data_IF_219340836720
#
_entry.id   IF_219340836720
#
_cell.length_a   1.000
_cell.length_b   1.000
_cell.length_c   1.000
_cell.angle_alpha   90.00
_cell.angle_beta   90.00
_cell.angle_gamma   90.00
#
_symmetry.space_group_name_H-M   'P 1'
#
loop_
_entity.id
_entity.type
_entity.pdbx_description
1 polymer ?
#
# COMPACT_ATOMS: atom_id res chain seq x y z
N UNK A 1 38.39 -20.23 -51.99
CA UNK A 1 37.20 -20.20 -50.68
C UNK A 1 37.15 -19.66 -49.91
N UNK A 2 36.56 -18.59 -49.16
CA UNK A 2 36.95 -17.61 -48.19
C UNK A 2 36.40 -17.90 -46.90
N UNK A 3 37.82 -18.16 -45.71
CA UNK A 3 36.88 -18.40 -44.67
C UNK A 3 36.01 -17.21 -43.94
N UNK A 4 35.10 -17.08 -43.08
CA UNK A 4 34.66 -15.91 -42.74
C UNK A 4 35.02 -16.47 -41.35
N UNK A 5 35.31 -15.00 -40.47
CA UNK A 5 36.01 -15.16 -38.99
C UNK A 5 34.45 -15.00 -38.38
N UNK A 6 34.73 -15.82 -37.14
CA UNK A 6 33.79 -15.95 -36.13
C UNK A 6 33.99 -14.20 -34.92
N UNK A 7 32.64 -13.64 -34.36
CA UNK A 7 32.89 -12.51 -34.15
C UNK A 7 33.65 -12.65 -32.40
N UNK A 8 34.28 -12.07 -32.18
CA UNK A 8 34.78 -12.05 -30.85
C UNK A 8 33.54 -11.24 -29.27
N UNK A 9 33.81 -12.01 -28.82
CA UNK A 9 33.03 -11.81 -27.23
C UNK A 9 33.62 -10.44 -27.14
N UNK A 10 33.13 -8.92 -26.50
CA UNK A 10 33.37 -7.88 -26.06
C UNK A 10 32.71 -8.42 -24.42
N UNK A 11 34.06 -8.60 -23.78
CA UNK A 11 33.91 -8.72 -22.30
C UNK A 11 33.75 -6.93 -21.84
N UNK A 12 32.53 -6.36 -21.30
CA UNK A 12 32.01 -5.23 -20.91
C UNK A 12 32.90 -5.18 -19.46
N UNK A 13 33.73 -4.84 -19.05
CA UNK A 13 34.41 -4.43 -17.60
C UNK A 13 33.92 -3.63 -17.30
N UNK A 14 32.60 -3.19 -16.41
CA UNK A 14 32.11 -2.03 -15.65
C UNK A 14 32.84 -1.86 -14.80
N UNK A 15 33.87 -0.45 -14.55
CA UNK A 15 34.65 0.13 -13.83
C UNK A 15 33.30 1.30 -12.67
N UNK A 16 33.43 0.79 -11.37
CA UNK A 16 32.95 1.68 -10.63
C UNK A 16 33.97 2.87 -10.45
N UNK A 17 33.86 3.68 -10.25
CA UNK A 17 34.15 5.26 -10.42
C UNK A 17 34.14 5.37 -9.16
N UNK A 18 34.97 5.73 -7.85
CA UNK A 18 34.91 6.06 -6.68
C UNK A 18 35.22 7.52 -7.06
N UNK A 19 34.25 8.51 -6.77
CA UNK A 19 34.51 9.87 -6.41
C UNK A 19 35.46 10.10 -5.21
N UNK A 20 36.39 11.16 -5.36
CA UNK A 20 37.35 11.21 -4.45
C UNK A 20 36.82 12.93 -4.26
N UNK A 21 36.96 13.42 -2.76
CA UNK A 21 36.74 14.60 -2.45
C UNK A 21 37.49 15.40 -2.86
N UNK A 22 37.28 16.85 -3.73
CA UNK A 22 37.72 17.94 -3.39
C UNK A 22 37.38 18.98 -4.53
N UNK A 23 36.34 20.00 -3.95
CA UNK A 23 36.24 21.03 -4.55
C UNK A 23 35.67 22.15 -3.59
N UNK A 24 35.92 23.10 -3.25
CA UNK A 24 35.85 24.54 -2.21
C UNK A 24 34.71 25.08 -2.78
N UNK A 25 33.75 25.89 -2.12
CA UNK A 25 32.79 26.46 -2.06
C UNK A 25 33.04 27.64 -2.78
N UNK A 26 32.58 27.68 -3.81
CA UNK A 26 31.64 29.52 -4.54
C UNK A 26 30.71 29.74 -3.88
N UNK A 27 30.73 31.30 -3.38
CA UNK A 27 29.27 32.36 -2.85
C UNK A 27 29.01 32.83 -4.24
N UNK A 28 28.02 32.46 -4.21
CA UNK A 28 26.87 33.41 -4.59
C UNK A 28 25.24 33.70 -4.28
N UNK A 29 25.29 34.48 -3.66
CA UNK A 29 23.99 35.45 -3.66
C UNK A 29 23.09 34.73 -3.42
N UNK A 30 22.35 34.91 -2.31
CA UNK A 30 20.48 34.33 -2.12
C UNK A 30 20.04 35.86 -1.62
N UNK A 31 19.07 35.92 -2.51
CA UNK A 31 18.30 37.42 -2.81
C UNK A 31 16.91 37.32 -1.75
N UNK A 32 17.09 37.97 -0.71
CA UNK A 32 16.01 38.12 0.17
C UNK A 32 14.50 38.26 -0.35
N UNK A 33 13.83 37.73 0.35
CA UNK A 33 12.36 37.88 -0.33
C UNK A 33 11.46 38.12 1.31
N UNK A 34 11.18 39.40 1.81
CA UNK A 34 10.68 39.24 2.74
C UNK A 34 9.54 38.82 3.15
N UNK A 35 9.64 38.33 4.90
CA UNK A 35 8.04 38.10 5.29
C UNK A 35 7.20 39.76 5.34
N UNK A 36 5.46 39.12 4.65
CA UNK A 36 5.22 40.22 4.92
C UNK A 36 4.06 39.40 5.79
N UNK A 37 3.95 40.13 7.10
CA UNK A 37 2.93 39.79 8.14
C UNK A 37 1.40 40.06 8.00
N UNK A 38 0.32 39.85 7.26
CA UNK A 38 -1.03 39.96 7.24
C UNK A 38 -1.62 39.86 8.63
N UNK A 39 -2.07 40.77 9.39
CA UNK A 39 -2.89 40.87 10.84
C UNK A 39 -3.84 40.90 10.48
N UNK A 40 -4.85 39.70 10.94
CA UNK A 40 -6.33 39.47 10.14
C UNK A 40 -7.02 39.82 10.94
N UNK A 41 -7.34 41.11 10.12
CA UNK A 41 -9.04 42.26 10.57
C UNK A 41 -10.30 41.52 10.23
N UNK A 42 -11.13 41.16 10.94
CA UNK A 42 -12.11 40.51 11.06
C UNK A 42 -13.01 41.56 10.70
N UNK A 43 -13.94 41.47 9.40
CA UNK A 43 -14.81 41.67 8.50
C UNK A 43 -15.77 40.52 7.98
N UNK A 44 -16.89 40.53 8.42
CA UNK A 44 -17.34 39.40 7.92
C UNK A 44 -17.90 39.63 6.69
N UNK A 45 -17.49 38.55 5.37
CA UNK A 45 -18.11 38.94 3.76
C UNK A 45 -19.11 38.20 3.88
N UNK A 46 -20.33 38.53 3.76
CA UNK A 46 -21.24 37.48 2.96
C UNK A 46 -20.94 37.57 1.53
N UNK A 47 -20.52 36.18 1.52
CA UNK A 47 -19.68 35.78 0.54
C UNK A 47 -20.85 35.08 -0.59
N UNK A 48 -20.82 36.15 -1.65
CA UNK A 48 -21.75 35.28 -2.99
C UNK A 48 -21.39 34.31 -3.63
N UNK A 49 -22.42 33.07 -3.83
CA UNK A 49 -22.32 31.98 -4.05
C UNK A 49 -21.70 32.11 -5.67
N UNK A 50 -20.02 30.92 -5.27
CA UNK A 50 -19.91 30.51 -6.67
C UNK A 50 -20.10 29.77 -7.72
N UNK A 51 -20.95 29.08 -7.12
CA UNK A 51 -21.90 28.00 -7.98
C UNK A 51 -20.37 27.12 -7.68
N UNK A 52 -19.89 26.91 -6.68
CA UNK A 52 -18.76 25.77 -6.84
C UNK A 52 -19.15 24.72 -5.87
N UNK A 53 -19.39 23.39 -6.41
CA UNK A 53 -19.58 22.32 -5.41
C UNK A 53 -18.71 21.98 -3.72
N UNK A 54 -19.12 22.44 -2.90
CA UNK A 54 -18.88 22.13 -1.90
C UNK A 54 -18.14 20.58 -1.47
N UNK A 55 -16.73 20.73 -1.12
CA UNK A 55 -16.08 19.74 -0.84
C UNK A 55 -16.70 19.06 0.40
N UNK A 56 -17.16 17.85 0.75
CA UNK A 56 -17.19 17.34 1.70
C UNK A 56 -15.98 16.86 2.22
N UNK A 57 -15.85 16.46 3.57
CA UNK A 57 -14.64 15.79 3.95
C UNK A 57 -14.96 14.20 3.50
N UNK A 58 -13.66 13.85 3.09
CA UNK A 58 -13.67 12.60 2.99
C UNK A 58 -12.74 11.45 3.63
N UNK A 59 -11.67 11.90 4.14
CA UNK A 59 -10.98 11.70 5.07
C UNK A 59 -11.65 10.73 5.98
N UNK A 60 -12.35 11.65 6.77
CA UNK A 60 -12.63 10.98 7.89
C UNK A 60 -13.67 9.46 7.99
N UNK A 61 -13.37 8.39 7.07
CA UNK A 61 -13.79 7.05 7.52
C UNK A 61 -12.79 6.02 7.35
N UNK A 62 -11.62 6.58 7.39
CA UNK A 62 -10.42 5.50 7.91
C UNK A 62 -10.77 4.64 8.99
N UNK A 63 -10.83 3.67 8.92
CA UNK A 63 -10.63 2.26 10.26
C UNK A 63 -12.48 3.01 10.73
N UNK A 64 -12.97 3.75 10.22
CA UNK A 64 -14.70 3.23 11.01
C UNK A 64 -15.59 2.11 10.25
N UNK A 65 -16.57 2.15 10.53
CA UNK A 65 -17.58 1.21 10.29
C UNK A 65 -18.96 1.47 9.83
N UNK A 66 -19.53 1.68 9.02
CA UNK A 66 -20.42 2.51 8.17
C UNK A 66 -21.15 1.74 7.42
N UNK A 67 -22.74 1.50 7.33
CA UNK A 67 -23.68 1.47 6.38
C UNK A 67 -23.60 2.35 5.30
N UNK A 68 -24.11 1.54 4.16
CA UNK A 68 -24.39 2.61 2.39
C UNK A 68 -25.78 3.19 2.46
N UNK A 69 -26.29 4.07 2.83
CA UNK A 69 -27.44 4.75 2.44
C UNK A 69 -27.90 5.44 0.81
N UNK A 70 -28.73 4.79 0.19
CA UNK A 70 -29.16 5.86 -0.25
C UNK A 70 -30.73 5.99 -0.15
N UNK A 71 -31.34 7.28 -0.39
CA UNK A 71 -32.54 7.55 0.07
C UNK A 71 -33.08 6.44 1.47
N UNK A 72 -34.61 5.45 1.22
CA UNK A 72 -34.86 5.20 1.91
C UNK A 72 -34.08 3.47 2.03
N UNK A 73 -33.41 3.37 1.12
CA UNK A 73 -32.38 1.98 0.90
C UNK A 73 -31.36 1.68 1.23
N UNK A 74 -30.63 0.96 1.69
CA UNK A 74 -29.29 0.34 2.27
C UNK A 74 -28.80 -0.73 1.20
N UNK A 75 -27.56 -0.86 0.80
CA UNK A 75 -26.75 -1.43 0.42
C UNK A 75 -26.75 -2.60 1.26
N UNK A 76 -27.01 -3.94 0.65
CA UNK A 76 -26.94 -5.18 1.37
C UNK A 76 -26.71 -6.04 0.29
N UNK A 77 -26.33 -7.15 0.96
CA UNK A 77 -25.59 -8.60 0.40
C UNK A 77 -26.87 -9.20 0.07
N UNK A 78 -26.71 -10.10 -1.28
CA UNK A 78 -28.00 -10.28 -2.03
C UNK A 78 -28.02 -11.86 -1.06
N UNK A 79 -29.08 -12.37 -1.40
CA UNK A 79 -29.48 -13.67 -0.38
C UNK A 79 -28.09 -14.91 -0.96
N UNK A 80 -27.48 -15.26 -1.82
CA UNK A 80 -26.41 -16.10 -1.79
C UNK A 80 -25.18 -15.84 -1.83
N UNK A 81 -25.01 -14.36 -1.41
CA UNK A 81 -23.70 -13.58 -0.54
C UNK A 81 -22.92 -13.84 -1.37
N UNK A 82 -22.96 -13.02 -3.02
CA UNK A 82 -22.27 -13.28 -3.71
C UNK A 82 -22.38 -11.73 -4.88
N UNK A 83 -23.27 -10.57 -3.99
CA UNK A 83 -23.40 -9.68 -4.94
C UNK A 83 -23.82 -8.63 -3.64
N UNK A 84 -24.09 -7.21 -3.76
CA UNK A 84 -24.65 -6.48 -3.04
C UNK A 84 -25.84 -5.51 -3.90
N UNK A 85 -26.50 -4.72 -3.37
CA UNK A 85 -27.73 -4.12 -4.04
C UNK A 85 -28.69 -3.30 -3.21
N UNK A 86 -28.91 -2.06 -3.36
CA UNK A 86 -29.85 -1.43 -2.70
C UNK A 86 -31.20 -1.98 -3.04
N UNK A 87 -31.87 -1.99 -1.47
CA UNK A 87 -33.38 -1.95 -1.58
C UNK A 87 -33.54 -2.80 -0.19
N UNK A 88 -32.67 -3.04 0.54
CA UNK A 88 -32.88 -3.18 1.99
C UNK A 88 -33.43 -2.23 3.26
N UNK A 89 -33.98 -2.33 3.71
CA UNK A 89 -34.15 -1.48 5.56
C UNK A 89 -32.90 -1.59 5.93
N UNK A 90 -32.61 -0.88 7.17
CA UNK A 90 -31.19 -0.53 7.75
C UNK A 90 -30.66 -1.78 9.02
N UNK A 91 -31.76 -3.06 9.08
CA UNK A 91 -31.77 -4.02 9.77
C UNK A 91 -31.19 -5.01 9.04
N UNK A 92 -31.28 -5.05 7.49
CA UNK A 92 -30.85 -5.91 6.65
C UNK A 92 -29.57 -4.75 5.54
N UNK A 93 -29.15 -3.96 6.50
CA UNK A 93 -27.66 -3.54 6.17
C UNK A 93 -26.55 -3.79 5.89
N UNK A 94 -25.60 -4.00 4.81
CA UNK A 94 -24.04 -4.58 5.33
C UNK A 94 -23.41 -3.33 5.83
N UNK A 95 -22.23 -3.97 6.77
CA UNK A 95 -21.79 -3.00 7.90
C UNK A 95 -20.79 -3.33 6.92
N UNK A 96 -19.72 -2.00 6.80
CA UNK A 96 -18.52 -1.94 6.28
C UNK A 96 -17.58 -1.48 6.84
N UNK A 97 -16.52 -2.13 7.16
CA UNK A 97 -15.36 -1.69 7.63
C UNK A 97 -14.38 -0.43 6.06
N UNK A 98 -14.46 0.43 6.53
CA UNK A 98 -13.89 1.05 5.51
C UNK A 98 -12.14 1.37 5.94
N UNK A 99 -11.69 0.06 5.61
CA UNK A 99 -10.16 0.35 5.25
C UNK A 99 -9.45 1.12 4.38
N UNK A 100 -8.60 2.26 4.79
CA UNK A 100 -8.18 3.30 3.77
C UNK A 100 -6.76 2.33 3.15
N UNK A 101 -6.88 2.66 1.55
CA UNK A 101 -6.60 1.85 0.96
C UNK A 101 -5.39 3.24 0.16
N UNK A 102 -5.59 4.54 0.00
CA UNK A 102 -4.75 5.49 0.04
C UNK A 102 -4.96 6.36 0.74
N UNK A 103 -4.41 8.06 0.50
CA UNK A 103 -5.57 8.90 0.71
C UNK A 103 -6.47 9.34 0.09
N UNK A 104 -8.26 9.12 0.44
CA UNK A 104 -9.68 8.91 0.18
C UNK A 104 -10.05 8.14 -0.24
N UNK A 105 -9.22 6.70 -0.49
CA UNK A 105 -9.61 5.81 -0.99
C UNK A 105 -9.83 5.05 0.08
N UNK A 106 -10.93 3.80 -0.39
CA UNK A 106 -11.37 2.61 0.87
C UNK A 106 -11.16 1.62 0.36
N UNK A 107 -11.12 0.62 0.97
CA UNK A 107 -11.86 -0.91 0.96
C UNK A 107 -13.03 -0.84 1.83
N UNK A 108 -14.41 -1.26 1.09
CA UNK A 108 -15.26 -1.77 1.53
C UNK A 108 -15.61 -3.08 2.20
N UNK A 109 -15.13 -3.45 3.56
CA UNK A 109 -14.82 -4.87 4.15
C UNK A 109 -16.02 -5.13 4.96
N UNK A 110 -17.17 -6.11 4.49
CA UNK A 110 -18.38 -6.57 5.06
C UNK A 110 -18.43 -7.04 6.64
N UNK A 111 -19.34 -7.06 7.20
CA UNK A 111 -19.31 -7.91 8.37
C UNK A 111 -18.54 -9.58 8.38
N UNK A 112 -19.07 -10.00 7.28
CA UNK A 112 -18.97 -11.38 6.69
C UNK A 112 -17.59 -11.77 5.89
N UNK A 113 -16.30 -10.83 6.25
CA UNK A 113 -15.13 -10.91 4.89
C UNK A 113 -15.30 -10.71 3.88
N UNK A 114 -16.09 -10.19 2.73
CA UNK A 114 -16.03 -9.70 1.64
C UNK A 114 -16.09 -8.22 1.40
N UNK A 115 -15.08 -7.94 0.09
CA UNK A 115 -15.23 -7.02 -0.28
C UNK A 115 -16.29 -6.02 -1.12
N UNK A 116 -17.04 -5.31 -1.19
CA UNK A 116 -17.29 -4.57 -2.48
C UNK A 116 -16.11 -4.32 -3.47
N UNK A 117 -16.93 -4.96 -4.72
CA UNK A 117 -16.20 -4.64 -5.56
C UNK A 117 -16.74 -4.69 -6.89
N UNK A 118 -16.18 -4.04 -7.82
CA UNK A 118 -16.80 -4.11 -9.19
C UNK A 118 -15.68 -3.56 -10.23
N UNK A 119 -15.62 -4.20 -11.43
CA UNK A 119 -14.90 -4.14 -12.45
C UNK A 119 -15.64 -3.50 -13.45
N UNK A 120 -16.58 -3.83 -14.38
CA UNK A 120 -17.59 -3.27 -15.61
C UNK A 120 -18.57 -3.63 -15.25
N UNK A 121 -19.05 -4.29 -14.17
CA UNK A 121 -20.56 -4.69 -13.78
C UNK A 121 -21.06 -4.78 -12.86
N UNK A 122 -21.54 -5.63 -12.27
CA UNK A 122 -22.87 -5.64 -11.05
C UNK A 122 -21.91 -5.62 -9.85
N UNK A 123 -22.58 -4.88 -8.75
CA UNK A 123 -22.08 -4.61 -7.27
C UNK A 123 -21.38 -5.87 -7.44
N UNK A 124 -20.23 -6.98 -7.22
CA UNK A 124 -19.69 -8.28 -6.75
C UNK A 124 -19.09 -8.08 -5.25
N UNK A 125 -19.71 -9.16 -4.41
CA UNK A 125 -18.84 -9.79 -3.06
C UNK A 125 -17.66 -10.39 -3.51
N UNK A 126 -16.52 -10.01 -3.17
CA UNK A 126 -15.59 -11.09 -3.06
C UNK A 126 -14.66 -11.05 -1.69
N UNK A 127 -14.17 -12.84 -1.42
CA UNK A 127 -13.67 -12.72 -0.29
C UNK A 127 -12.20 -12.72 -0.21
N UNK A 128 -11.75 -12.82 -1.54
CA UNK A 128 -10.14 -12.74 -1.71
C UNK A 128 -10.37 -11.61 -3.45
N UNK A 129 -9.11 -10.84 -3.02
CA UNK A 129 -8.79 -10.37 -4.24
C UNK A 129 -7.59 -10.79 -4.64
N UNK A 130 -7.35 -10.01 -5.88
CA UNK A 130 -6.62 -9.72 -6.98
C UNK A 130 -5.62 -8.44 -6.98
N UNK A 131 -4.22 -8.47 -7.16
CA UNK A 131 -3.47 -7.57 -6.78
C UNK A 131 -2.06 -7.51 -7.78
N UNK A 132 -1.89 -5.98 -8.25
CA UNK A 132 -0.32 -6.12 -9.27
C UNK A 132 1.07 -7.28 -8.58
N UNK A 133 0.85 -7.56 -7.88
CA UNK A 133 2.02 -8.28 -7.02
C UNK A 133 1.35 -10.29 -7.30
N UNK A 134 0.31 -10.22 -7.09
CA UNK A 134 -0.07 -11.58 -7.33
C UNK A 134 -0.16 -11.98 -9.11
N UNK A 135 -0.15 -10.66 -9.87
CA UNK A 135 -0.51 -10.57 -11.62
C UNK A 135 0.56 -10.61 -11.92
N UNK A 136 1.48 -10.16 -11.10
CA UNK A 136 2.86 -9.75 -12.29
C UNK A 136 2.35 -8.51 -12.73
N UNK A 137 1.34 -7.71 -13.01
CA UNK A 137 1.15 -6.75 -13.54
C UNK A 137 0.99 -5.22 -12.85
N UNK A 138 2.34 -4.39 -12.62
CA UNK A 138 2.25 -3.15 -12.15
C UNK A 138 0.88 -2.09 -12.51
N UNK A 139 0.74 -2.38 -13.86
CA UNK A 139 -0.91 -1.34 -13.94
C UNK A 139 -1.86 -1.94 -13.54
N UNK A 140 -2.24 -3.15 -13.01
CA UNK A 140 -3.39 -3.60 -12.19
C UNK A 140 -3.77 -2.64 -11.37
N UNK A 141 -5.24 -2.13 -11.49
CA UNK A 141 -6.28 -1.91 -10.39
C UNK A 141 -7.32 -2.64 -9.55
N UNK A 142 -7.24 -2.51 -8.44
CA UNK A 142 -8.03 -3.51 -7.74
C UNK A 142 -9.75 -2.80 -7.58
N UNK A 143 -10.93 -3.30 -8.35
CA UNK A 143 -12.03 -3.38 -8.42
C UNK A 143 -12.76 -2.60 -7.36
N UNK A 144 -11.70 -2.99 -5.90
CA UNK A 144 -11.97 -2.94 -4.49
C UNK A 144 -11.72 -1.59 -4.24
N UNK A 145 -11.29 -0.78 -4.62
CA UNK A 145 -10.45 0.56 -5.05
C UNK A 145 -11.91 1.74 -4.48
N UNK A 146 -12.46 2.18 -3.58
CA UNK A 146 -13.31 3.39 -4.21
C UNK A 146 -12.96 4.91 -3.47
N UNK A 147 -13.27 5.68 -3.83
CA UNK A 147 -13.04 7.06 -3.34
C UNK A 147 -14.56 7.54 -3.47
N UNK A 148 -15.03 8.07 -2.15
CA UNK A 148 -15.57 9.22 -2.07
C UNK A 148 -15.42 10.57 -2.66
N UNK A 149 -16.27 11.16 -3.17
CA UNK A 149 -16.60 12.71 -3.56
C UNK A 149 -17.98 12.96 -3.04
N UNK A 150 -18.12 14.26 -3.39
CA UNK A 150 -19.28 15.40 -3.22
C UNK A 150 -20.01 14.67 -4.42
N UNK A 151 -21.59 14.55 -4.51
CA UNK A 151 -22.23 14.06 -4.94
C UNK A 151 -22.86 15.38 -6.00
N UNK A 152 -22.85 14.82 -7.30
CA UNK A 152 -23.25 15.93 -8.09
C UNK A 152 -24.73 16.26 -8.40
N UNK A 153 -25.53 15.30 -7.83
CA UNK A 153 -26.84 15.55 -7.71
C UNK A 153 -27.59 15.97 -6.20
N UNK A 154 -26.81 15.99 -5.51
CA UNK A 154 -27.46 16.45 -4.03
C UNK A 154 -25.53 16.70 -3.27
N UNK A 155 -25.33 17.95 -3.25
CA UNK A 155 -24.34 18.29 -2.37
C UNK A 155 -24.22 18.26 -1.16
N UNK A 156 -25.22 17.36 -0.22
CA UNK A 156 -24.86 17.26 0.87
C UNK A 156 -24.83 15.93 1.39
N UNK A 157 -24.39 15.18 0.09
CA UNK A 157 -24.36 13.89 -0.43
C UNK A 157 -22.93 13.27 -1.06
N UNK A 158 -22.81 11.99 -0.55
CA UNK A 158 -21.62 11.55 -0.85
C UNK A 158 -21.80 10.77 -2.52
N UNK A 159 -21.19 10.39 -3.61
CA UNK A 159 -21.04 9.69 -4.35
C UNK A 159 -19.51 8.97 -4.12
N UNK A 160 -19.83 7.41 -4.55
CA UNK A 160 -18.74 6.34 -4.62
C UNK A 160 -17.86 6.32 -5.91
N UNK A 161 -17.14 6.44 -6.70
CA UNK A 161 -16.16 6.93 -7.71
C UNK A 161 -15.02 5.23 -7.41
N UNK A 162 -15.25 4.60 -8.51
CA UNK A 162 -14.59 3.18 -8.39
C UNK A 162 -12.83 3.55 -9.29
N UNK A 163 -11.73 3.57 -8.65
CA UNK A 163 -10.61 3.85 -8.71
C UNK A 163 -10.18 3.50 -10.61
N UNK A 164 -10.74 1.61 -10.65
CA UNK A 164 -10.21 1.19 -11.34
C UNK A 164 -10.38 1.70 -12.93
N UNK A 165 -11.83 2.09 -12.88
CA UNK A 165 -12.33 2.89 -14.32
C UNK A 165 -13.01 4.07 -14.40
N UNK A 166 -12.95 4.66 -13.18
CA UNK A 166 -13.23 5.74 -13.45
C UNK A 166 -15.11 6.32 -13.43
N UNK A 167 -15.20 5.04 -12.90
CA UNK A 167 -17.06 5.60 -12.65
C UNK A 167 -17.67 5.38 -11.78
N UNK A 168 -19.09 5.77 -11.52
CA UNK A 168 -19.74 5.81 -10.02
C UNK A 168 -20.30 4.83 -10.11
N UNK A 169 -20.77 4.45 -8.49
CA UNK A 169 -21.46 3.73 -7.69
C UNK A 169 -22.92 3.76 -8.18
N UNK A 170 -23.62 3.20 -9.11
CA UNK A 170 -25.08 3.67 -8.77
C UNK A 170 -26.16 2.19 -8.39
N UNK A 171 -27.18 2.50 -8.53
CA UNK A 171 -28.49 1.01 -8.01
C UNK A 171 -28.16 -0.14 -7.89
N UNK A 172 -27.50 -0.56 -9.21
CA UNK A 172 -27.00 -1.94 -9.57
C UNK A 172 -25.67 -2.45 -10.42
N UNK A 173 -24.40 -1.38 -10.46
CA UNK A 173 -23.39 -1.61 -10.86
C UNK A 173 -22.38 0.07 -10.85
N UNK A 174 -22.05 0.07 -12.11
CA UNK A 174 -21.21 1.45 -12.43
C UNK A 174 -22.01 1.98 -13.66
N UNK A 175 -21.80 3.42 -13.10
CA UNK A 175 -22.62 4.42 -14.27
C UNK A 175 -21.52 5.74 -14.32
N UNK A 176 -22.17 6.35 -15.46
CA UNK A 176 -21.26 7.83 -15.53
C UNK A 176 -21.90 9.37 -14.46
N UNK A 177 -23.18 8.76 -14.39
CA UNK A 177 -24.06 9.04 -12.84
C UNK A 177 -23.81 8.37 -11.64
N UNK A 178 -23.64 9.39 -10.85
CA UNK A 178 -23.31 8.58 -9.72
C UNK A 178 -24.92 8.98 -8.46
N UNK A 179 -25.02 7.81 -7.72
CA UNK A 179 -25.94 7.61 -6.96
C UNK A 179 -25.63 8.57 -5.67
N UNK A 180 -26.52 9.28 -5.27
CA UNK A 180 -26.62 9.97 -4.04
C UNK A 180 -26.34 8.98 -3.04
N UNK A 181 -25.45 9.07 -1.64
CA UNK A 181 -25.21 7.99 -1.00
C UNK A 181 -24.65 9.05 0.47
N UNK A 182 -25.12 8.37 1.79
CA UNK A 182 -24.67 8.31 2.96
C UNK A 182 -23.91 7.75 3.50
N UNK A 183 -23.05 7.43 4.35
CA UNK A 183 -21.88 6.77 5.18
C UNK A 183 -22.55 6.88 6.62
N UNK A 184 -23.81 6.26 7.34
CA UNK A 184 -23.77 6.18 8.39
C UNK A 184 -23.23 5.13 9.24
N UNK A 185 -22.50 5.73 10.38
CA UNK A 185 -21.86 5.00 11.51
C UNK A 185 -22.79 4.20 12.09
N UNK A 186 -22.44 2.70 11.91
CA UNK A 186 -23.04 1.90 12.67
C UNK A 186 -21.96 0.98 13.65
N UNK A 187 -22.40 0.17 14.23
CA UNK A 187 -21.33 -1.06 15.01
C UNK A 187 -21.52 -2.40 15.00
N UNK A 188 -20.33 -2.89 15.37
CA UNK A 188 -20.17 -4.39 14.76
C UNK A 188 -20.19 -4.66 13.58
N UNK A 189 -18.59 -4.00 12.58
CA UNK A 189 -18.09 -4.06 11.86
C UNK A 189 -17.53 -5.65 11.96
N UNK A 190 -16.52 -5.79 10.91
CA UNK A 190 -15.38 -7.05 10.89
C UNK A 190 -14.18 -6.05 10.61
N UNK A 191 -13.35 -6.16 11.49
CA UNK A 191 -11.92 -5.44 10.83
C UNK A 191 -11.74 -6.00 9.90
N UNK A 192 -10.37 -5.08 8.75
CA UNK A 192 -10.04 -5.53 7.92
C UNK A 192 -9.12 -6.70 8.20
N UNK A 193 -8.65 -7.61 7.62
CA UNK A 193 -6.93 -8.49 7.91
C UNK A 193 -5.92 -6.95 7.65
N UNK A 194 -5.28 -7.11 8.98
CA UNK A 194 -3.82 -6.20 9.17
C UNK A 194 -3.03 -6.60 10.69
N UNK A 195 -1.90 -6.06 10.21
CA UNK A 195 -0.82 -6.28 10.73
C UNK A 195 -1.09 -5.66 12.39
N UNK A 196 -1.20 -5.63 13.67
CA UNK A 196 -1.64 -5.44 15.07
C UNK A 196 -0.66 -4.28 15.22
N UNK A 197 -0.74 -3.43 16.29
CA UNK A 197 0.33 -2.47 16.14
C UNK A 197 1.19 -3.09 17.21
N UNK A 198 0.97 -3.81 18.16
CA UNK A 198 1.62 -4.01 19.32
C UNK A 198 2.49 -3.56 20.32
N UNK A 199 1.96 -2.27 20.05
CA UNK A 199 2.82 -1.24 20.79
C UNK A 199 1.73 -0.06 21.47
N UNK A 200 1.86 0.38 22.58
CA UNK A 200 1.42 1.15 23.45
C UNK A 200 1.64 2.16 24.12
N UNK A 201 0.73 3.31 24.52
CA UNK A 201 1.66 4.24 25.46
C UNK A 201 1.23 5.69 24.51
N UNK A 202 1.13 6.80 25.21
CA UNK A 202 1.30 7.68 24.58
C UNK A 202 2.89 8.49 24.19
N UNK A 203 2.74 9.70 23.03
CA UNK A 203 4.47 9.53 22.85
C UNK A 203 4.82 11.02 23.60
N UNK A 204 5.54 10.46 24.57
CA UNK A 204 5.94 11.80 25.75
C UNK A 204 6.64 12.61 25.19
N UNK A 205 7.22 14.01 25.81
CA UNK A 205 7.33 15.12 25.29
C UNK A 205 8.93 15.34 24.24
N UNK A 206 8.39 15.36 23.50
CA UNK A 206 9.89 15.46 22.36
C UNK A 206 10.34 16.54 21.54
N UNK A 207 9.81 18.05 22.52
CA UNK A 207 10.24 18.92 22.14
C UNK A 207 10.82 19.50 23.61
N UNK A 208 12.09 20.69 23.12
CA UNK A 208 12.39 21.19 24.11
C UNK A 208 11.24 22.32 24.78
N UNK A 209 11.34 23.10 25.43
CA UNK A 209 10.36 24.56 25.90
C UNK A 209 10.08 25.41 25.29
N UNK A 210 12.02 25.69 23.90
CA UNK A 210 12.12 26.44 23.10
C UNK A 210 10.96 26.04 21.49
N UNK A 211 10.69 24.74 21.38
CA UNK A 211 9.98 24.12 20.49
C UNK A 211 10.94 23.08 20.09
N UNK A 212 12.33 23.10 19.82
CA UNK A 212 13.35 22.31 19.26
C UNK A 212 13.40 20.97 19.55
N UNK A 213 12.61 19.87 18.72
CA UNK A 213 12.62 18.99 18.78
C UNK A 213 13.95 17.55 19.36
N UNK A 214 13.53 16.96 20.15
CA UNK A 214 14.34 15.99 20.90
C UNK A 214 14.21 14.57 20.62
N UNK A 215 14.72 13.54 19.88
CA UNK A 215 14.14 12.32 19.99
C UNK A 215 15.40 10.84 19.13
N UNK A 216 14.59 10.21 18.66
CA UNK A 216 15.78 9.36 18.01
C UNK A 216 16.12 9.21 16.82
N UNK A 217 17.18 9.03 16.45
CA UNK A 217 17.04 9.59 14.58
C UNK A 217 17.48 7.79 14.50
N UNK A 218 16.62 7.91 13.21
CA UNK A 218 17.12 6.50 12.49
C UNK A 218 18.04 7.07 11.35
N UNK A 219 19.12 6.93 11.58
CA UNK A 219 20.29 7.78 10.48
C UNK A 219 20.10 6.15 9.16
N UNK A 220 19.85 5.56 8.92
CA UNK A 220 19.67 4.27 7.76
C UNK A 220 18.96 3.36 8.33
N UNK A 221 17.51 3.38 7.18
CA UNK A 221 16.84 2.13 7.02
C UNK A 221 16.46 2.38 5.40
N UNK A 222 15.76 0.73 5.27
CA UNK A 222 15.87 0.56 4.05
C UNK A 222 14.22 0.10 4.00
N UNK A 223 13.21 1.13 4.12
CA UNK A 223 11.84 0.70 4.39
C UNK A 223 11.31 0.37 3.52
N UNK A 224 12.01 0.58 2.18
CA UNK A 224 11.30 0.38 0.80
C UNK A 224 12.44 -0.20 -0.39
N UNK A 225 13.36 -1.31 0.66
CA UNK A 225 14.11 -2.19 0.33
C UNK A 225 13.26 -3.11 -0.97
N UNK A 226 12.24 -3.62 -1.37
CA UNK A 226 11.19 -4.03 -2.22
C UNK A 226 11.24 -3.35 -3.61
N UNK A 227 11.31 -1.95 -3.34
CA UNK A 227 11.75 -0.92 -4.77
C UNK A 227 13.11 -0.80 -4.93
N UNK A 228 14.29 -0.80 -4.29
CA UNK A 228 15.54 -0.80 -4.21
C UNK A 228 16.81 -2.03 -4.52
N UNK A 229 16.24 -3.46 -3.96
CA UNK A 229 16.91 -4.39 -4.15
C UNK A 229 16.40 -5.78 -5.33
N UNK A 230 15.32 -5.05 -6.37
CA UNK A 230 14.97 -6.04 -6.96
C UNK A 230 13.96 -6.50 -6.75
N UNK A 231 12.50 -6.11 -6.53
CA UNK A 231 11.34 -6.76 -6.03
C UNK A 231 10.75 -6.53 -7.02
N UNK A 232 9.75 -7.80 -6.46
CA UNK A 232 8.61 -8.66 -7.32
C UNK A 232 9.25 -9.78 -8.09
N UNK A 233 10.44 -10.82 -6.78
CA UNK A 233 11.29 -11.79 -7.74
C UNK A 233 12.51 -12.03 -6.80
N UNK A 234 13.34 -10.87 -6.57
CA UNK A 234 14.53 -11.28 -5.53
C UNK A 234 14.27 -10.57 -4.01
N UNK A 235 13.35 -9.35 -3.79
CA UNK A 235 13.41 -8.69 -2.44
C UNK A 235 11.72 -9.09 -2.35
N UNK A 236 11.70 -10.16 -1.59
CA UNK A 236 10.07 -10.25 -1.65
C UNK A 236 9.35 -9.49 -0.18
N UNK A 237 8.14 -9.51 -0.42
CA UNK A 237 7.19 -8.42 0.52
C UNK A 237 7.42 -6.82 -0.07
N UNK A 238 6.43 -6.02 0.62
CA UNK A 238 6.60 -4.91 0.97
C UNK A 238 6.08 -4.26 1.89
N UNK A 239 6.60 -3.03 1.98
CA UNK A 239 6.08 -2.07 3.40
C UNK A 239 4.76 -1.85 3.60
N UNK A 240 3.80 -1.57 2.56
CA UNK A 240 2.72 -1.38 2.37
C UNK A 240 1.94 -2.08 1.31
N UNK A 241 1.10 -2.05 1.47
CA UNK A 241 0.10 -2.28 -0.44
C UNK A 241 -1.34 -2.13 -0.27
N UNK A 242 -1.99 -1.80 -1.09
CA UNK A 242 -3.69 -0.76 -0.94
C UNK A 242 -4.64 -1.66 -0.65
N UNK A 243 -4.06 -3.30 -1.02
CA UNK A 243 -5.80 -4.34 -0.78
C UNK A 243 -4.87 -4.59 0.91
N UNK A 244 -3.76 -4.22 1.91
CA UNK A 244 -3.56 -4.57 2.84
C UNK A 244 -2.22 -5.94 3.19
N UNK A 245 -2.22 -5.96 4.24
CA UNK A 245 -0.99 -7.34 4.36
C UNK A 245 -0.65 -8.55 3.83
N UNK A 246 -2.65 -8.99 3.76
CA UNK A 246 -2.37 -10.51 2.89
C UNK A 246 -1.79 -10.53 1.33
N UNK A 247 -1.99 -8.80 1.04
CA UNK A 247 -0.95 -8.55 -0.27
C UNK A 247 0.95 -8.31 0.00
N UNK A 248 0.80 -7.61 0.63
CA UNK A 248 2.17 -6.92 1.11
C UNK A 248 2.63 -7.98 1.36
N UNK A 249 2.60 -8.24 2.48
CA UNK A 249 3.49 -9.94 2.84
C UNK A 249 2.75 -11.09 2.75
N UNK A 250 2.43 -11.54 1.47
CA UNK A 250 1.66 -12.92 1.20
C UNK A 250 2.71 -13.67 0.80
N UNK A 251 2.46 -15.05 0.63
CA UNK A 251 3.35 -16.46 0.66
C UNK A 251 4.40 -15.92 -0.42
N UNK A 252 5.86 -16.04 -0.33
CA UNK A 252 6.78 -15.34 -1.19
C UNK A 252 6.66 -16.51 -2.65
N UNK A 253 6.50 -18.22 -2.71
CA UNK A 253 6.39 -19.50 -3.47
C UNK A 253 6.22 -19.03 -4.98
N UNK A 254 5.32 -17.52 -4.90
CA UNK A 254 5.48 -17.28 -6.48
C UNK A 254 6.80 -16.33 -6.94
N UNK A 255 7.64 -16.13 -6.18
CA UNK A 255 8.93 -15.68 -6.50
C UNK A 255 9.88 -16.66 -5.96
N UNK A 256 10.05 -17.28 -4.90
CA UNK A 256 11.16 -18.00 -4.39
C UNK A 256 11.37 -19.42 -5.04
N UNK A 257 9.80 -19.44 -5.43
CA UNK A 257 9.77 -20.82 -5.56
C UNK A 257 9.24 -22.08 -4.24
N UNK A 258 8.89 -23.12 -4.65
CA UNK A 258 8.33 -23.87 -3.60
C UNK A 258 9.25 -24.35 -2.89
N UNK A 259 9.34 -24.02 -1.66
CA UNK A 259 10.14 -24.01 -0.77
C UNK A 259 11.89 -23.39 -0.74
N UNK A 260 11.57 -22.23 -1.60
CA UNK A 260 12.08 -21.30 -1.63
C UNK A 260 13.60 -21.40 -2.43
N UNK A 261 13.04 -22.63 -2.95
CA UNK A 261 14.20 -23.29 -3.94
C UNK A 261 14.31 -22.19 -5.59
N UNK A 262 14.06 -20.86 -5.89
CA UNK A 262 14.51 -20.35 -6.58
C UNK A 262 15.00 -18.67 -6.05
N UNK A 263 15.35 -19.09 -5.06
CA UNK A 263 16.10 -17.46 -4.22
C UNK A 263 17.15 -17.93 -4.45
N UNK A 264 17.90 -17.91 -5.49
CA UNK A 264 19.26 -18.31 -5.15
C UNK A 264 20.30 -17.04 -4.86
N UNK A 265 19.73 -15.57 -4.54
CA UNK A 265 20.56 -14.65 -4.20
C UNK A 265 20.49 -14.81 -2.86
N UNK A 266 18.97 -15.22 -1.56
CA UNK A 266 18.93 -15.17 -0.37
C UNK A 266 20.01 -16.78 -0.04
N UNK A 267 19.98 -17.80 -1.21
CA UNK A 267 20.95 -18.87 -0.45
C UNK A 267 22.56 -18.56 -0.45
N UNK A 268 22.83 -17.84 -1.23
CA UNK A 268 24.09 -16.64 -1.84
C UNK A 268 24.73 -15.81 -0.53
N UNK A 269 23.56 -15.23 -0.59
CA UNK A 269 24.10 -14.22 0.84
C UNK A 269 23.33 -14.92 2.17
N UNK A 270 22.49 -15.30 2.21
CA UNK A 270 22.15 -15.59 3.66
C UNK A 270 23.45 -16.90 4.20
N UNK A 271 24.00 -17.91 3.53
CA UNK A 271 25.13 -19.17 3.57
C UNK A 271 26.16 -18.69 3.62
N UNK A 272 26.40 -17.71 3.03
CA UNK A 272 28.30 -17.03 2.48
C UNK A 272 28.36 -15.82 3.86
N UNK A 273 27.57 -15.08 4.23
CA UNK A 273 28.38 -13.57 4.08
C UNK A 273 28.10 -12.39 3.30
N UNK A 274 28.36 -11.56 3.21
CA UNK A 274 28.38 -10.26 2.40
C UNK A 274 30.03 -10.52 1.46
N UNK A 275 30.84 -11.34 1.58
CA UNK A 275 32.08 -11.55 1.50
C UNK A 275 32.75 -12.99 0.77
N UNK A 276 31.84 -13.73 0.53
CA UNK A 276 32.32 -15.24 0.28
C UNK A 276 31.24 -15.93 -0.46
N UNK A 277 30.25 -15.47 -1.25
CA UNK A 277 28.73 -15.64 -1.93
C UNK A 277 29.75 -16.33 -3.15
N UNK A 278 29.62 -17.71 -2.74
CA UNK A 278 29.84 -18.36 -4.34
C UNK A 278 28.76 -18.90 -5.16
N UNK A 279 28.76 -17.65 -5.55
CA UNK A 279 27.41 -18.20 -6.84
C UNK A 279 28.15 -19.50 -7.94
N UNK A 280 29.42 -19.70 -8.31
CA UNK A 280 29.75 -20.89 -8.99
C UNK A 280 29.66 -21.81 -9.13
N UNK A 281 29.11 -22.05 -7.13
CA UNK A 281 29.27 -23.43 -7.29
C UNK A 281 27.53 -23.81 -7.44
N UNK A 282 26.57 -22.51 -7.65
CA UNK A 282 25.41 -22.52 -8.18
C UNK A 282 24.86 -23.28 -9.04
N UNK A 283 25.60 -22.76 -10.78
CA UNK A 283 26.13 -22.81 -12.20
C UNK A 283 25.19 -24.22 -12.38
N UNK A 284 24.93 -24.86 -11.88
CA UNK A 284 24.44 -26.45 -12.20
C UNK A 284 22.70 -26.04 -12.34
N UNK A 285 22.46 -25.66 -10.62
CA UNK A 285 21.04 -24.99 -10.03
C UNK A 285 20.50 -23.92 -11.24
N UNK A 286 21.58 -22.84 -11.58
CA UNK A 286 20.85 -21.88 -12.14
C UNK A 286 20.05 -22.31 -13.58
N UNK A 287 21.32 -23.48 -14.14
CA UNK A 287 20.85 -23.71 -15.47
C UNK A 287 19.46 -24.81 -15.59
N UNK A 288 18.81 -25.01 -13.99
CA UNK A 288 17.73 -25.85 -14.01
C UNK A 288 16.75 -24.98 -13.36
N UNK A 289 17.08 -23.74 -12.91
CA UNK A 289 16.13 -23.03 -12.79
C UNK A 289 15.93 -22.53 -11.42
N UNK A 290 15.96 -23.61 -10.50
CA UNK A 290 15.70 -23.87 -9.42
C UNK A 290 16.84 -25.23 -8.31
N UNK A 291 17.36 -24.81 -7.17
CA UNK A 291 18.18 -25.32 -6.13
C UNK A 291 17.57 -26.55 -6.14
N UNK A 292 18.74 -27.76 -5.86
CA UNK A 292 18.67 -29.21 -6.18
C UNK A 292 18.05 -29.74 -4.22
N UNK A 293 18.18 -28.44 -3.52
CA UNK A 293 17.69 -28.99 -2.11
C UNK A 293 16.78 -27.84 -1.68
N UNK A 294 16.14 -27.61 -0.82
CA UNK A 294 14.91 -26.47 -0.13
C UNK A 294 15.70 -25.30 0.76
N UNK A 295 15.20 -24.46 0.98
CA UNK A 295 15.91 -23.35 1.17
C UNK A 295 14.99 -22.34 2.10
N UNK A 296 14.28 -22.16 1.96
CA UNK A 296 13.32 -21.65 3.21
C UNK A 296 11.62 -21.97 3.19
N UNK A 297 11.00 -22.12 4.08
CA UNK A 297 9.51 -22.00 4.47
C UNK A 297 8.89 -20.25 3.62
N UNK A 298 8.19 -20.85 3.00
CA UNK A 298 7.91 -19.66 2.11
C UNK A 298 6.20 -18.78 2.72
N UNK A 299 5.50 -19.55 3.56
CA UNK A 299 4.66 -18.88 4.49
C UNK A 299 4.75 -17.46 4.38
N UNK A 300 4.13 -16.37 4.55
CA UNK A 300 3.85 -15.18 4.70
C UNK A 300 3.13 -15.18 5.99
N UNK A 301 2.15 -13.62 5.78
CA UNK A 301 1.17 -13.59 6.69
C UNK A 301 -0.11 -14.89 6.37
N UNK A 302 -0.44 -14.94 7.47
CA UNK A 302 -0.46 -14.76 8.78
C UNK A 302 0.20 -15.29 9.64
N UNK A 303 0.57 -16.73 9.10
CA UNK A 303 0.89 -17.80 9.89
C UNK A 303 3.21 -17.57 9.74
N UNK A 304 3.59 -16.88 8.89
CA UNK A 304 5.14 -16.43 8.93
C UNK A 304 6.12 -17.27 9.22
N UNK A 305 6.11 -18.25 9.15
CA UNK A 305 6.87 -19.45 9.74
C UNK A 305 7.81 -19.61 9.93
N UNK A 306 9.07 -18.97 8.45
CA UNK A 306 10.78 -18.84 8.95
C UNK A 306 10.49 -17.23 8.47
N UNK A 307 10.40 -16.97 7.14
CA UNK A 307 9.99 -15.56 7.40
C UNK A 307 8.92 -14.10 8.11
N UNK A 308 9.12 -12.89 7.88
CA UNK A 308 10.36 -12.58 8.08
C UNK A 308 11.65 -12.75 9.16
N UNK A 309 12.68 -12.80 8.52
CA UNK A 309 14.09 -13.22 9.62
C UNK A 309 15.02 -11.89 9.73
N UNK A 310 14.97 -10.87 9.78
CA UNK A 310 16.13 -9.89 10.01
C UNK A 310 17.40 -10.17 9.66
N UNK A 311 17.97 -11.04 10.98
CA UNK A 311 19.58 -11.18 11.11
C UNK A 311 19.64 -12.69 9.81
N UNK A 312 18.54 -13.03 9.36
CA UNK A 312 18.88 -14.45 8.86
C UNK A 312 18.52 -14.82 7.15
N UNK A 313 17.92 -14.00 6.69
CA UNK A 313 17.16 -13.34 5.55
C UNK A 313 17.68 -12.26 4.57
N UNK A 314 17.95 -12.03 3.83
CA UNK A 314 18.39 -10.89 3.11
C UNK A 314 17.45 -10.50 1.88
N UNK A 315 16.97 -11.15 1.22
CA UNK A 315 15.70 -11.34 0.54
C UNK A 315 13.78 -11.42 1.14
N UNK A 316 13.76 -11.23 1.85
CA UNK A 316 12.85 -10.96 2.79
C UNK A 316 12.43 -9.23 3.17
N UNK A 317 11.30 -8.92 2.74
CA UNK A 317 11.03 -7.26 3.91
C UNK A 317 10.76 -7.85 5.10
N UNK A 318 11.00 -6.94 6.16
CA UNK A 318 11.48 -7.24 7.26
C UNK A 318 10.74 -5.67 7.93
N UNK A 319 10.01 -5.18 7.33
CA UNK A 319 9.46 -3.57 7.90
C UNK A 319 8.40 -3.57 7.16
N UNK A 320 7.06 -3.65 7.81
CA UNK A 320 5.62 -2.76 7.61
C UNK A 320 5.48 -1.79 7.97
N UNK A 321 4.68 -0.73 7.61
CA UNK A 321 4.31 0.36 7.69
C UNK A 321 3.93 0.30 9.46
N UNK A 322 3.62 -0.48 10.10
CA UNK A 322 2.98 -0.78 11.31
C UNK A 322 4.62 -0.27 12.62
N UNK A 323 5.86 -0.87 11.54
CA UNK A 323 7.28 -0.42 12.33
C UNK A 323 7.31 1.05 12.48
N UNK A 324 7.22 1.82 11.27
CA UNK A 324 6.81 3.32 11.78
C UNK A 324 6.58 3.60 12.94
N UNK A 325 5.07 3.42 12.87
CA UNK A 325 4.33 3.55 14.00
C UNK A 325 5.04 3.62 15.29
N UNK A 326 5.53 1.55 15.31
CA UNK A 326 6.19 1.43 16.68
C UNK A 326 7.39 2.26 16.77
N UNK A 327 7.91 2.80 15.84
CA UNK A 327 9.14 3.28 16.02
C UNK A 327 8.91 5.11 16.78
N UNK A 328 7.77 5.61 16.03
CA UNK A 328 7.21 6.86 16.14
C UNK A 328 7.18 6.74 17.76
N UNK A 329 6.14 5.88 18.14
CA UNK A 329 5.62 5.54 19.53
C UNK A 329 7.39 5.39 20.90
N UNK A 330 8.01 5.05 20.35
CA UNK A 330 9.13 4.50 20.76
C UNK A 330 10.16 6.27 20.96
N UNK A 331 9.64 6.89 20.00
CA UNK A 331 10.38 8.36 20.41
C UNK A 331 11.12 8.54 18.89
N UNK A 332 11.27 8.12 18.11
CA UNK A 332 11.38 8.36 16.51
C UNK A 332 10.92 9.52 16.22
N UNK A 333 12.03 11.03 15.59
CA UNK A 333 11.31 12.14 15.53
C UNK A 333 12.12 12.47 14.36
N UNK A 334 13.42 11.70 13.97
CA UNK A 334 14.17 11.97 12.30
C UNK A 334 14.33 10.93 11.60
#
# INVERSE_FOLDING_TARGET
>A
MRLRPFPALIATSVIFAACTDDATPNDDDIGDTSSSTDTATDTADTGTDTGEVPQLDVYGFANGCYAVRNGDSYLAQNGDGTAYAFGSDQAGAARFFMKASDLGTYLLYDQDGGYLVSDDGPLLRQTTLQSDILLVDDNYVSGAEWMPETSLVDWEQYQLRNRRNDKLLTETGLGDEGLPITFEAVADCREHPELTLDASGAVGKTTFDDGDLFGIVDAHSHVLSNFGFGGGGIFHGAPFHRLGVEHALSSCEQFHGVNGRKDFFGYAYDSAGSSDADLGALIPDLIKGELSFDNHITDGYPDFTQWPSGPSSSTHQVQYYKWLERAYLAGLRL
#
